data_IF_963956817502
#
_entry.id   IF_963956817502
#
_cell.length_a   1.000
_cell.length_b   1.000
_cell.length_c   1.000
_cell.angle_alpha   90.00
_cell.angle_beta   90.00
_cell.angle_gamma   90.00
#
_symmetry.space_group_name_H-M   'P 1'
#
loop_
_entity.id
_entity.type
_entity.pdbx_description
1 polymer ?
#
# COMPACT_ATOMS: atom_id res chain seq x y z
N UNK A 1 0.00 49.48 6.18
CA UNK A 1 0.16 50.37 7.78
C UNK A 1 -0.09 49.16 8.43
N UNK A 2 0.81 48.70 9.30
CA UNK A 2 1.12 48.20 10.65
C UNK A 2 0.49 47.23 11.15
N UNK A 3 0.95 45.61 11.54
CA UNK A 3 2.09 45.59 12.05
C UNK A 3 2.33 44.13 12.39
N UNK A 4 3.16 43.73 13.14
CA UNK A 4 4.34 43.14 14.55
C UNK A 4 3.63 41.58 14.44
N UNK A 5 4.98 40.93 13.86
CA UNK A 5 5.93 40.60 14.86
C UNK A 5 6.06 40.10 16.39
N UNK A 6 5.89 38.87 16.53
CA UNK A 6 6.17 38.06 17.71
C UNK A 6 7.40 36.97 17.20
N UNK A 7 8.73 37.73 17.80
CA UNK A 7 9.65 36.57 18.28
C UNK A 7 9.55 35.25 19.12
N UNK A 8 9.84 34.34 19.16
CA UNK A 8 10.11 33.75 20.23
C UNK A 8 11.77 32.65 20.38
N UNK A 9 12.17 33.19 21.06
CA UNK A 9 13.87 32.98 21.54
C UNK A 9 14.06 31.44 22.02
N UNK A 10 15.52 31.20 21.62
CA UNK A 10 16.26 30.07 22.19
C UNK A 10 16.34 29.51 23.15
N UNK A 11 16.56 28.19 23.31
CA UNK A 11 17.61 27.82 24.43
C UNK A 11 18.38 26.98 23.75
N UNK A 12 19.65 26.63 24.27
CA UNK A 12 20.71 25.75 23.84
C UNK A 12 20.96 25.13 25.39
N UNK A 13 21.45 24.09 24.87
CA UNK A 13 22.38 22.86 25.98
C UNK A 13 22.25 21.80 25.70
N UNK A 14 22.86 20.87 25.15
CA UNK A 14 23.49 19.73 26.23
C UNK A 14 24.49 19.37 25.40
N UNK A 15 25.92 19.36 25.98
CA UNK A 15 27.00 18.46 25.35
C UNK A 15 27.08 17.16 26.35
N UNK A 16 27.50 16.25 26.11
CA UNK A 16 28.71 15.64 26.84
C UNK A 16 28.96 13.75 26.62
N UNK A 17 29.89 13.83 26.32
CA UNK A 17 30.25 12.02 26.60
C UNK A 17 29.67 10.98 25.74
N UNK A 18 30.35 10.19 25.52
CA UNK A 18 31.63 8.98 25.67
C UNK A 18 31.77 8.39 25.26
N UNK A 19 32.90 7.24 24.91
CA UNK A 19 33.23 6.30 24.51
C UNK A 19 32.85 4.89 24.79
N UNK A 20 32.37 3.98 24.33
CA UNK A 20 32.87 2.53 24.67
C UNK A 20 32.82 1.60 23.54
N UNK A 21 33.98 1.11 23.09
CA UNK A 21 34.01 0.68 22.25
C UNK A 21 34.08 -1.20 22.65
N UNK A 22 33.34 -1.79 21.88
CA UNK A 22 33.42 -3.37 22.16
C UNK A 22 33.58 -4.31 20.90
N UNK A 23 34.42 -4.77 20.79
CA UNK A 23 34.74 -5.90 19.47
C UNK A 23 34.66 -7.21 20.28
N UNK A 24 33.91 -8.07 20.00
CA UNK A 24 34.28 -9.18 19.73
C UNK A 24 34.76 -10.08 18.61
N UNK A 25 36.00 -10.30 19.16
CA UNK A 25 36.83 -11.45 18.22
C UNK A 25 36.54 -12.64 17.56
N UNK A 26 36.79 -12.49 16.71
CA UNK A 26 37.18 -13.68 15.20
C UNK A 26 37.21 -14.39 16.06
N UNK A 27 36.77 -16.05 16.15
CA UNK A 27 37.34 -17.29 16.42
C UNK A 27 36.57 -18.26 15.43
N UNK A 28 37.27 -18.76 14.80
CA UNK A 28 36.67 -19.94 13.99
C UNK A 28 36.98 -21.30 14.80
N UNK A 29 35.83 -22.20 14.78
CA UNK A 29 35.88 -23.33 15.46
C UNK A 29 34.26 -23.66 15.18
N UNK A 30 33.37 -25.32 15.04
CA UNK A 30 33.75 -26.13 14.37
C UNK A 30 32.64 -26.91 14.45
N UNK A 31 32.07 -27.50 13.11
CA UNK A 31 30.81 -28.85 13.05
C UNK A 31 30.39 -29.35 14.57
N UNK A 32 28.87 -29.09 14.12
CA UNK A 32 27.87 -29.59 15.10
C UNK A 32 27.00 -29.83 13.79
N UNK A 33 26.50 -31.36 13.45
CA UNK A 33 25.45 -31.57 12.78
C UNK A 33 24.72 -32.22 13.59
N UNK A 34 23.66 -32.07 13.36
CA UNK A 34 22.00 -32.22 14.26
C UNK A 34 20.95 -31.50 13.67
N UNK A 35 20.35 -32.36 12.56
CA UNK A 35 19.10 -32.50 12.56
C UNK A 35 17.81 -32.25 13.22
N UNK A 36 16.51 -31.75 12.39
CA UNK A 36 14.92 -31.28 12.86
C UNK A 36 15.22 -30.02 13.58
N UNK A 37 14.60 -29.13 13.15
CA UNK A 37 12.86 -29.36 12.25
C UNK A 37 12.65 -28.22 11.20
N UNK A 38 12.29 -29.26 10.32
CA UNK A 38 11.44 -28.40 9.40
C UNK A 38 9.89 -28.20 9.52
N UNK A 39 10.25 -26.88 10.51
CA UNK A 39 9.19 -26.34 10.83
C UNK A 39 8.33 -25.70 9.80
N UNK A 40 6.73 -25.66 9.91
CA UNK A 40 5.76 -24.91 8.41
C UNK A 40 6.75 -23.94 8.03
N UNK A 41 6.89 -24.07 6.51
CA UNK A 41 7.61 -23.10 6.08
C UNK A 41 6.18 -22.05 5.57
N UNK A 42 6.30 -21.37 6.90
CA UNK A 42 5.72 -19.85 6.87
C UNK A 42 5.77 -19.24 5.43
N UNK A 43 4.80 -19.61 4.72
CA UNK A 43 5.02 -18.94 3.54
C UNK A 43 5.25 -17.72 3.35
N UNK A 44 6.69 -17.56 3.09
CA UNK A 44 6.97 -15.73 2.87
C UNK A 44 6.32 -14.99 2.30
N UNK A 45 5.47 -13.40 2.68
CA UNK A 45 4.71 -12.71 1.95
C UNK A 45 5.31 -12.78 0.60
N UNK A 46 4.43 -12.91 -0.70
CA UNK A 46 4.56 -12.94 -1.78
C UNK A 46 5.80 -11.69 -1.88
N UNK A 47 7.07 -11.58 -2.20
CA UNK A 47 7.29 -10.36 -2.08
C UNK A 47 6.68 -9.38 -3.26
N UNK A 48 6.70 -8.09 -2.84
CA UNK A 48 6.11 -7.13 -3.50
C UNK A 48 7.23 -6.49 -4.42
N UNK A 49 6.78 -6.52 -5.95
CA UNK A 49 7.80 -5.53 -6.94
C UNK A 49 8.39 -4.41 -6.55
N UNK A 50 9.15 -3.97 -6.69
CA UNK A 50 9.57 -2.26 -6.79
C UNK A 50 9.44 -1.53 -8.22
N UNK A 51 8.38 -0.51 -8.47
CA UNK A 51 8.48 0.06 -9.29
C UNK A 51 9.69 1.20 -9.77
N UNK A 52 10.48 1.30 -10.33
CA UNK A 52 11.29 2.45 -10.50
C UNK A 52 10.78 3.71 -10.62
N UNK A 53 9.86 3.72 -10.91
CA UNK A 53 8.60 4.95 -11.78
C UNK A 53 7.63 4.86 -11.67
N UNK A 54 6.54 6.27 -11.39
CA UNK A 54 5.22 6.36 -11.32
C UNK A 54 4.22 5.66 -12.52
N UNK A 55 5.30 5.72 -13.56
CA UNK A 55 4.44 4.52 -14.60
C UNK A 55 4.13 3.48 -14.48
N UNK A 56 5.64 2.88 -14.09
CA UNK A 56 5.91 1.15 -13.90
C UNK A 56 4.69 1.06 -12.67
N UNK A 57 5.18 2.00 -11.56
CA UNK A 57 4.13 1.48 -10.61
C UNK A 57 2.50 1.84 -11.01
N UNK A 58 2.22 2.75 -11.50
CA UNK A 58 0.47 2.21 -12.14
C UNK A 58 -0.08 1.22 -13.17
N UNK A 59 1.06 0.68 -13.48
CA UNK A 59 0.99 -0.25 -14.27
C UNK A 59 0.94 -2.17 -13.53
N UNK A 60 2.18 -2.01 -12.94
CA UNK A 60 2.02 -3.09 -11.57
C UNK A 60 0.63 -3.01 -10.70
N UNK A 61 0.58 -1.65 -10.08
CA UNK A 61 -0.77 -1.83 -9.67
C UNK A 61 -1.90 -2.22 -10.42
N UNK A 62 -2.13 -1.65 -11.79
CA UNK A 62 -3.37 -1.96 -12.49
C UNK A 62 -3.14 -3.41 -13.14
N UNK A 63 -2.06 -4.28 -13.42
CA UNK A 63 -1.55 -5.66 -13.36
C UNK A 63 -2.60 -6.74 -11.84
N UNK A 64 -2.11 -6.01 -10.62
CA UNK A 64 -2.48 -6.51 -9.65
C UNK A 64 -4.13 -6.23 -8.83
N UNK A 65 -4.59 -5.70 -9.53
CA UNK A 65 -6.21 -5.13 -9.55
C UNK A 65 -6.69 -5.96 -10.41
N UNK A 66 -6.26 -6.42 -12.06
CA UNK A 66 -6.91 -7.06 -12.35
C UNK A 66 -6.56 -8.28 -12.38
N UNK A 67 -5.59 -9.17 -11.72
CA UNK A 67 -5.60 -10.43 -11.18
C UNK A 67 -6.81 -10.42 -9.97
N UNK A 68 -7.15 -9.73 -9.16
CA UNK A 68 -8.52 -9.51 -7.74
C UNK A 68 -9.73 -8.79 -9.11
N UNK A 69 -10.09 -8.83 -10.35
CA UNK A 69 -10.97 -8.38 -11.01
C UNK A 69 -12.26 -8.72 -10.21
N UNK A 70 -12.68 -9.90 -10.70
CA UNK A 70 -13.48 -10.64 -10.55
C UNK A 70 -13.94 -10.44 -8.65
N UNK A 71 -12.96 -10.38 -7.17
CA UNK A 71 -13.67 -9.97 -6.70
C UNK A 71 -13.85 -8.67 -6.20
N UNK A 72 -13.43 -7.54 -7.06
CA UNK A 72 -13.67 -6.19 -6.97
C UNK A 72 -14.57 -6.08 -7.80
N UNK A 73 -14.87 -6.42 -9.10
CA UNK A 73 -16.06 -6.51 -9.72
C UNK A 73 -17.89 -7.06 -9.19
N UNK A 74 -17.57 -8.05 -8.48
CA UNK A 74 -18.60 -8.29 -7.33
C UNK A 74 -18.51 -6.57 -6.31
N UNK A 75 -18.19 -6.26 -5.74
CA UNK A 75 -18.25 -5.36 -4.66
C UNK A 75 -19.01 -4.36 -5.72
N UNK A 76 -18.30 -3.69 -6.84
CA UNK A 76 -19.10 -2.95 -7.91
C UNK A 76 -20.79 -3.08 -8.05
N UNK A 77 -21.01 -4.57 -8.39
CA UNK A 77 -21.93 -5.00 -8.72
C UNK A 77 -23.18 -4.72 -7.33
N UNK A 78 -22.89 -5.24 -6.38
CA UNK A 78 -23.31 -4.83 -4.96
C UNK A 78 -24.04 -3.29 -4.83
N UNK A 79 -22.54 -2.74 -5.28
CA UNK A 79 -22.96 -0.92 -5.06
C UNK A 79 -24.11 -0.47 -6.00
N UNK A 80 -23.94 -0.88 -7.10
CA UNK A 80 -24.65 -0.62 -8.54
C UNK A 80 -26.30 -1.29 -8.20
N UNK A 81 -26.66 -2.58 -7.58
CA UNK A 81 -27.69 -3.00 -6.60
C UNK A 81 -27.79 -2.12 -5.61
N UNK A 82 -27.41 -1.53 -4.70
CA UNK A 82 -28.06 -0.72 -3.34
C UNK A 82 -28.33 0.68 -4.30
N UNK A 83 -27.44 1.14 -4.99
CA UNK A 83 -27.81 2.32 -5.73
C UNK A 83 -28.90 2.71 -6.40
N UNK A 84 -29.25 1.33 -7.22
CA UNK A 84 -30.15 1.54 -8.25
C UNK A 84 -29.45 1.63 -9.57
N UNK A 85 -28.38 1.71 -9.72
CA UNK A 85 -27.55 2.49 -10.70
C UNK A 85 -26.89 0.99 -11.76
N UNK A 86 -28.40 0.43 -12.39
CA UNK A 86 -28.33 -0.78 -13.57
C UNK A 86 -27.17 0.09 -14.50
N UNK A 87 -26.05 -0.75 -15.08
CA UNK A 87 -25.27 0.22 -16.20
C UNK A 87 -24.31 1.19 -16.29
N UNK A 88 -24.96 1.56 -15.10
CA UNK A 88 -23.59 2.54 -14.79
C UNK A 88 -22.25 2.83 -14.76
N UNK A 89 -21.78 3.36 -15.41
CA UNK A 89 -20.09 3.57 -15.63
C UNK A 89 -19.67 4.07 -13.65
N UNK A 90 -18.88 2.62 -12.95
CA UNK A 90 -18.42 3.18 -11.78
C UNK A 90 -16.99 3.63 -12.09
N UNK A 91 -16.43 4.72 -11.69
CA UNK A 91 -14.98 4.69 -11.38
C UNK A 91 -14.58 4.68 -10.33
N UNK A 92 -13.46 3.75 -9.61
CA UNK A 92 -13.07 3.84 -8.65
C UNK A 92 -11.37 4.34 -8.91
N UNK A 93 -11.01 5.06 -8.11
CA UNK A 93 -9.74 5.51 -7.78
C UNK A 93 -9.07 5.08 -6.19
N UNK A 94 -8.11 4.32 -6.37
CA UNK A 94 -7.42 3.16 -5.77
C UNK A 94 -5.87 3.97 -4.96
N UNK A 95 -5.70 4.28 -3.97
CA UNK A 95 -4.68 5.02 -2.83
C UNK A 95 -3.89 4.28 -2.66
N UNK A 96 -2.36 3.86 -3.08
CA UNK A 96 -1.47 2.77 -2.37
C UNK A 96 0.21 4.09 -2.15
N UNK A 97 0.21 3.55 -1.25
CA UNK A 97 1.42 4.45 -0.51
C UNK A 97 2.80 3.80 -1.06
N UNK A 98 4.22 3.91 -0.49
CA UNK A 98 5.35 4.23 -0.89
C UNK A 98 5.48 2.60 -0.62
N UNK A 99 5.62 2.00 0.21
CA UNK A 99 5.14 0.88 0.57
C UNK A 99 4.23 -0.74 0.12
N UNK A 100 3.67 0.19 -0.99
CA UNK A 100 2.77 -0.83 -1.33
C UNK A 100 0.98 -1.35 -0.89
N UNK A 101 0.92 -0.51 0.17
CA UNK A 101 -0.40 -0.81 1.12
C UNK A 101 -0.83 -0.06 0.39
N UNK A 102 -2.00 -0.58 0.57
CA UNK A 102 -3.63 -0.04 -0.37
C UNK A 102 -4.10 0.91 1.11
N UNK A 103 -4.37 2.65 0.83
CA UNK A 103 -4.56 3.24 2.04
C UNK A 103 -6.37 3.61 2.16
N UNK A 104 -6.75 2.61 0.31
CA UNK A 104 -8.69 3.02 0.55
C UNK A 104 -8.63 2.97 -1.20
N UNK A 105 -9.99 2.70 -1.52
CA UNK A 105 -10.40 3.16 -2.30
C UNK A 105 -11.81 4.38 -2.28
N UNK A 106 -11.44 4.81 -3.15
CA UNK A 106 -12.92 5.96 -3.60
C UNK A 106 -13.14 6.59 -4.83
N UNK A 107 -14.53 6.80 -4.82
CA UNK A 107 -15.32 6.94 -5.83
C UNK A 107 -14.99 8.30 -6.74
N UNK A 108 -14.37 8.25 -7.98
CA UNK A 108 -14.61 9.88 -8.56
C UNK A 108 -15.49 10.76 -9.02
N UNK A 109 -16.32 9.93 -9.65
CA UNK A 109 -17.35 11.06 -9.88
C UNK A 109 -19.15 10.97 -9.20
N UNK A 110 -19.08 9.90 -7.75
CA UNK A 110 -20.27 10.15 -6.68
C UNK A 110 -19.09 10.34 -5.43
N UNK A 111 -20.49 10.23 -4.47
CA UNK A 111 -20.59 10.38 -3.42
C UNK A 111 -19.60 9.11 -2.84
N UNK A 112 -18.78 9.50 -2.01
CA UNK A 112 -17.90 8.29 -1.35
C UNK A 112 -18.63 7.49 -0.52
N UNK A 113 -18.60 5.87 -0.40
CA UNK A 113 -19.62 4.66 -0.58
C UNK A 113 -18.50 4.17 0.53
N UNK A 114 -18.74 3.98 2.13
CA UNK A 114 -18.12 2.99 2.63
C UNK A 114 -18.21 1.75 2.97
N UNK A 115 -19.15 1.40 2.28
CA UNK A 115 -19.38 0.02 2.19
C UNK A 115 -18.66 -0.49 0.64
N UNK A 116 -18.83 0.11 -0.23
CA UNK A 116 -17.81 0.03 -1.20
C UNK A 116 -16.52 -0.14 -1.03
N UNK A 117 -16.09 0.83 -0.32
CA UNK A 117 -14.58 1.21 0.10
C UNK A 117 -13.84 -0.06 0.74
N UNK A 118 -15.02 -0.34 1.49
CA UNK A 118 -14.76 -1.46 2.06
C UNK A 118 -14.67 -3.02 1.83
N UNK A 119 -15.19 -3.12 0.67
CA UNK A 119 -15.93 -4.27 0.11
C UNK A 119 -14.32 -4.51 -0.63
N UNK A 120 -13.76 -3.17 -1.68
CA UNK A 120 -12.70 -3.42 -2.47
C UNK A 120 -11.23 -3.08 -1.73
N UNK A 121 -11.34 -2.83 -0.60
CA UNK A 121 -10.08 -3.32 0.48
C UNK A 121 -10.24 -4.73 0.49
N UNK A 122 -11.43 -5.40 1.29
CA UNK A 122 -10.99 -6.63 1.53
C UNK A 122 -10.83 -7.41 0.30
N UNK A 123 -11.26 -6.84 -1.03
CA UNK A 123 -10.97 -8.24 -2.06
C UNK A 123 -9.30 -7.79 -2.60
N UNK A 124 -9.41 -6.75 -2.37
CA UNK A 124 -7.46 -6.27 -2.47
C UNK A 124 -6.94 -6.51 -1.70
N UNK A 125 -7.35 -7.16 -0.29
CA UNK A 125 -6.17 -7.21 0.71
C UNK A 125 -5.54 -8.37 -0.24
N UNK A 126 -4.27 -8.70 0.71
CA UNK A 126 -2.67 -9.16 0.34
C UNK A 126 -3.17 -9.41 -1.30
N UNK A 127 -3.52 -8.14 -1.95
CA UNK A 127 -2.36 -8.00 -3.46
C UNK A 127 -1.05 -7.49 -3.13
N UNK A 128 -0.23 -8.34 -4.35
CA UNK A 128 1.04 -7.56 -4.17
C UNK A 128 1.20 -6.33 -4.75
N UNK A 129 0.94 -5.28 -4.04
CA UNK A 129 0.81 -3.46 -4.73
C UNK A 129 2.57 -3.49 -4.75
N UNK A 130 3.10 -2.96 -5.80
CA UNK A 130 4.25 -2.60 -5.54
C UNK A 130 4.85 -1.61 -4.87
N UNK A 131 6.26 -1.69 -4.43
CA UNK A 131 6.95 -0.68 -3.54
C UNK A 131 7.03 0.50 -4.46
N UNK A 132 7.16 1.61 -4.18
CA UNK A 132 7.84 3.04 -4.56
C UNK A 132 8.02 4.21 -4.44
N UNK A 133 9.08 5.08 -4.48
CA UNK A 133 9.68 6.15 -4.49
C UNK A 133 8.58 7.57 -4.67
N UNK A 134 7.09 6.81 -5.52
CA UNK A 134 6.47 7.87 -6.02
C UNK A 134 5.68 8.75 -4.96
N UNK A 135 5.80 8.28 -3.22
CA UNK A 135 4.59 8.74 -2.22
C UNK A 135 3.51 7.77 -2.63
N UNK A 136 2.17 8.77 -2.44
CA UNK A 136 0.80 7.69 -2.66
C UNK A 136 0.50 7.76 -4.23
N UNK A 137 0.55 6.48 -5.14
CA UNK A 137 0.11 6.37 -6.32
C UNK A 137 -1.53 6.28 -6.60
N UNK A 138 -2.05 7.12 -7.24
CA UNK A 138 -3.87 6.62 -7.23
C UNK A 138 -3.81 6.17 -8.93
N UNK A 139 -4.69 4.73 -8.81
CA UNK A 139 -4.97 4.36 -10.02
C UNK A 139 -6.59 4.14 -10.16
N UNK A 140 -6.36 4.66 -11.37
CA UNK A 140 -7.91 4.85 -11.37
C UNK A 140 -8.49 3.80 -12.18
N UNK A 141 -9.67 2.89 -11.95
CA UNK A 141 -10.02 1.98 -12.72
C UNK A 141 -11.66 2.10 -13.20
N UNK A 142 -11.97 1.77 -14.25
CA UNK A 142 -13.23 1.80 -14.79
C UNK A 142 -14.02 0.69 -14.83
N UNK A 143 -15.30 0.41 -14.02
CA UNK A 143 -16.22 -0.65 -14.59
C UNK A 143 -17.45 -0.26 -15.26
N UNK A 144 -17.45 -1.01 -16.41
CA UNK A 144 -18.95 -0.18 -17.16
C UNK A 144 -19.39 -1.48 -17.62
N UNK A 145 -20.58 -1.76 -18.01
CA UNK A 145 -21.02 -3.03 -18.58
C UNK A 145 -20.87 -2.80 -20.57
N UNK A 146 -19.62 -3.56 -20.42
CA UNK A 146 -19.44 -4.00 -21.91
C UNK A 146 -20.73 -4.55 -22.54
N UNK A 147 -21.69 -4.18 -23.02
CA UNK A 147 -22.93 -5.20 -24.00
C UNK A 147 -21.64 -5.83 -25.02
N UNK A 148 -21.47 -7.12 -24.73
CA UNK A 148 -20.71 -7.80 -26.07
C UNK A 148 -22.29 -8.34 -26.95
#
# INVERSE_FOLDING_TARGET
>A
MWGRAALVICLVAACGGGATVVAPSSGPEAAGDGGAASGPVDAAPPEKPFAGSALEATQLIGAAVDAKSSEVQKCVEDYRQRKNLPRQRVEVSLGIDQEGRLLGATLKKAKPDPTLSECIQKALAGAPFPRSHSGVISVTKIYEEIEQ
#
